data_IF_704904368572
#
_entry.id   IF_704904368572
#
_cell.length_a   1.000
_cell.length_b   1.000
_cell.length_c   1.000
_cell.angle_alpha   90.00
_cell.angle_beta   90.00
_cell.angle_gamma   90.00
#
_symmetry.space_group_name_H-M   'P 1'
#
loop_
_entity.id
_entity.type
_entity.pdbx_description
1 polymer ?
#
# COMPACT_ATOMS: atom_id res chain seq x y z
N UNK A 1 -53.33 29.47 30.63
CA UNK A 1 -53.16 28.49 30.82
C UNK A 1 -51.57 28.14 30.85
N UNK A 2 -51.53 27.82 31.87
CA UNK A 2 -50.23 27.18 32.54
C UNK A 2 -48.64 27.55 32.33
N UNK A 3 -48.14 28.29 33.41
CA UNK A 3 -46.58 28.17 33.82
C UNK A 3 -46.64 27.38 34.91
N UNK A 4 -45.94 26.31 35.10
CA UNK A 4 -45.54 25.50 35.71
C UNK A 4 -43.85 25.26 35.24
N UNK A 5 -43.37 25.85 36.17
CA UNK A 5 -41.92 25.65 36.74
C UNK A 5 -41.43 26.29 37.93
N UNK A 6 -41.79 25.05 38.76
CA UNK A 6 -41.30 25.16 40.40
C UNK A 6 -39.81 25.11 40.44
N UNK A 7 -38.93 25.71 41.29
CA UNK A 7 -37.35 25.70 41.26
C UNK A 7 -37.59 24.92 42.58
N UNK A 8 -37.79 23.60 42.59
CA UNK A 8 -36.76 22.81 43.70
C UNK A 8 -35.40 23.17 43.64
N UNK A 9 -34.92 23.91 44.32
CA UNK A 9 -33.43 24.31 44.53
C UNK A 9 -33.13 24.88 46.29
N UNK A 10 -33.43 23.61 46.74
CA UNK A 10 -33.70 23.84 48.39
C UNK A 10 -32.33 24.84 49.18
N UNK A 11 -33.46 25.49 49.87
CA UNK A 11 -32.72 25.94 50.77
C UNK A 11 -31.86 25.79 51.93
N UNK A 12 -30.86 26.30 51.52
CA UNK A 12 -29.32 26.25 52.81
C UNK A 12 -29.84 27.00 54.01
N UNK A 13 -30.94 26.44 55.00
CA UNK A 13 -31.13 27.05 56.37
C UNK A 13 -29.87 27.66 56.92
N UNK A 14 -29.70 29.08 57.21
CA UNK A 14 -28.89 29.68 58.15
C UNK A 14 -29.34 29.34 59.18
N UNK A 15 -28.71 27.99 60.51
CA UNK A 15 -28.81 28.40 62.05
C UNK A 15 -27.63 28.82 62.55
N UNK A 16 -27.64 29.83 63.65
CA UNK A 16 -26.75 29.62 64.40
C UNK A 16 -25.47 30.64 64.64
N UNK A 17 -26.17 31.90 65.27
CA UNK A 17 -24.31 33.03 65.60
C UNK A 17 -23.43 31.94 66.42
N UNK A 18 -22.28 32.48 65.95
CA UNK A 18 -20.80 32.20 66.53
C UNK A 18 -19.89 32.70 65.64
N UNK A 19 -19.39 33.53 66.66
CA UNK A 19 -17.91 34.35 66.28
C UNK A 19 -16.96 33.31 65.82
N UNK A 20 -16.52 33.33 64.53
CA UNK A 20 -15.41 33.03 64.00
C UNK A 20 -15.47 32.71 62.37
N UNK A 21 -15.24 34.16 62.11
CA UNK A 21 -15.43 33.88 60.25
C UNK A 21 -13.69 33.30 59.78
N UNK A 22 -14.12 32.29 59.50
CA UNK A 22 -13.34 30.98 58.30
C UNK A 22 -14.60 31.25 57.34
N UNK A 23 -14.39 32.16 56.19
CA UNK A 23 -15.16 31.63 55.26
C UNK A 23 -14.51 30.64 54.28
N UNK A 24 -14.65 29.46 54.70
CA UNK A 24 -14.72 28.31 53.61
C UNK A 24 -15.44 28.43 52.47
N UNK A 25 -14.75 29.25 51.63
CA UNK A 25 -15.34 28.94 50.21
C UNK A 25 -15.07 27.67 49.66
N UNK A 26 -16.12 26.79 49.59
CA UNK A 26 -16.09 25.76 48.97
C UNK A 26 -16.32 25.94 47.39
N UNK A 27 -14.84 25.80 47.14
CA UNK A 27 -14.27 26.13 45.36
C UNK A 27 -15.40 24.42 44.60
N UNK A 28 -16.47 25.12 43.76
CA UNK A 28 -16.80 24.18 43.15
C UNK A 28 -15.68 23.03 42.74
N UNK A 29 -15.52 22.17 42.62
CA UNK A 29 -14.82 21.90 41.44
C UNK A 29 -14.78 21.94 40.43
N UNK A 30 -14.25 22.52 39.21
CA UNK A 30 -14.87 23.16 38.10
C UNK A 30 -14.49 21.88 37.02
N UNK A 31 -16.18 21.45 36.58
CA UNK A 31 -16.41 20.15 35.72
C UNK A 31 -15.96 20.29 34.45
N UNK A 32 -15.19 21.01 33.94
CA UNK A 32 -13.66 21.48 32.77
C UNK A 32 -13.19 20.59 32.69
N UNK A 33 -12.49 19.95 33.82
CA UNK A 33 -11.36 18.81 33.93
C UNK A 33 -11.12 17.82 33.15
N UNK A 34 -12.27 17.25 32.78
CA UNK A 34 -12.81 15.92 31.67
C UNK A 34 -13.53 15.75 30.58
N UNK A 35 -14.19 17.05 30.58
CA UNK A 35 -14.51 17.67 28.56
C UNK A 35 -13.41 17.61 27.70
N UNK A 36 -12.45 18.07 27.99
CA UNK A 36 -12.02 17.88 26.75
C UNK A 36 -10.88 16.65 26.59
N UNK A 37 -11.36 15.63 27.79
CA UNK A 37 -10.61 14.43 26.86
C UNK A 37 -11.42 13.63 26.58
N UNK A 38 -12.90 14.02 26.91
CA UNK A 38 -14.48 13.06 26.19
C UNK A 38 -14.39 13.64 24.56
N UNK A 39 -14.58 14.99 24.16
CA UNK A 39 -13.96 15.88 23.01
C UNK A 39 -13.21 14.75 22.35
N UNK A 40 -11.89 14.98 22.86
CA UNK A 40 -10.87 14.00 21.87
C UNK A 40 -11.42 12.79 21.82
N UNK A 41 -11.80 11.60 22.47
CA UNK A 41 -11.96 10.56 22.86
C UNK A 41 -13.20 10.66 21.48
N UNK A 42 -13.99 11.37 21.15
CA UNK A 42 -14.48 11.33 20.28
C UNK A 42 -14.36 11.70 18.92
N UNK A 43 -13.61 12.75 18.71
CA UNK A 43 -12.56 12.30 17.45
C UNK A 43 -11.37 11.37 17.33
N UNK A 44 -10.40 10.90 18.60
CA UNK A 44 -9.61 10.04 18.21
C UNK A 44 -10.02 8.87 17.29
N UNK A 45 -10.94 8.56 17.11
CA UNK A 45 -11.22 7.35 16.11
C UNK A 45 -11.10 7.75 14.55
N UNK A 46 -12.18 8.74 14.34
CA UNK A 46 -11.66 9.75 12.94
C UNK A 46 -10.23 10.16 12.67
N UNK A 47 -9.46 10.51 13.47
CA UNK A 47 -8.20 10.79 13.77
C UNK A 47 -7.44 9.57 13.17
N UNK A 48 -7.77 8.90 13.82
CA UNK A 48 -7.25 7.39 13.54
C UNK A 48 -7.36 6.84 12.03
N UNK A 49 -8.99 6.98 11.42
CA UNK A 49 -9.27 6.70 10.44
C UNK A 49 -8.35 7.47 9.57
N UNK A 50 -8.05 8.98 9.29
CA UNK A 50 -7.37 9.16 8.39
C UNK A 50 -5.51 8.96 8.44
N UNK A 51 -5.14 8.93 9.75
CA UNK A 51 -3.77 8.96 9.76
C UNK A 51 -3.83 7.12 9.38
N UNK A 52 -4.56 6.14 9.46
CA UNK A 52 -4.58 4.69 8.59
C UNK A 52 -4.57 5.04 7.19
N UNK A 53 -5.27 5.24 6.77
CA UNK A 53 -5.73 5.75 5.52
C UNK A 53 -4.78 6.34 4.87
N UNK A 54 -4.23 7.34 4.96
CA UNK A 54 -2.97 8.10 4.37
C UNK A 54 -1.57 7.17 4.61
N UNK A 55 -1.85 6.54 5.25
CA UNK A 55 -0.39 5.45 5.94
C UNK A 55 -0.17 4.42 4.39
N UNK A 56 -1.63 4.01 4.45
CA UNK A 56 -1.76 3.11 3.31
C UNK A 56 -1.59 3.30 1.87
N UNK A 57 -1.80 4.58 1.47
CA UNK A 57 -1.64 5.43 0.28
C UNK A 57 -0.09 5.73 0.07
N UNK A 58 0.21 5.83 1.28
CA UNK A 58 1.89 6.27 1.24
C UNK A 58 2.49 4.73 1.22
N UNK A 59 2.14 3.88 1.35
CA UNK A 59 2.57 2.48 1.15
C UNK A 59 2.00 1.61 -0.58
N UNK A 60 1.12 2.35 -0.67
CA UNK A 60 0.57 1.80 -2.56
C UNK A 60 1.65 2.80 -3.68
N UNK A 61 1.75 3.70 -2.79
CA UNK A 61 3.30 4.79 -3.94
C UNK A 61 4.86 4.36 -3.48
N UNK A 62 5.09 3.76 -2.27
CA UNK A 62 6.31 3.32 -2.25
C UNK A 62 6.46 1.99 -2.95
N UNK A 63 5.58 0.65 -2.95
CA UNK A 63 5.81 0.12 -3.50
C UNK A 63 5.59 0.03 -5.30
N UNK A 64 4.57 0.85 -5.44
CA UNK A 64 4.98 1.52 -7.03
C UNK A 64 5.58 1.86 -7.29
N UNK A 65 6.77 2.35 -6.57
CA UNK A 65 8.14 3.39 -7.37
C UNK A 65 9.01 1.30 -7.38
N UNK A 66 8.86 1.15 -5.77
CA UNK A 66 10.00 -0.08 -5.86
C UNK A 66 9.95 -1.09 -7.23
N UNK A 67 8.78 -1.51 -7.02
CA UNK A 67 8.26 -2.16 -8.52
C UNK A 67 8.52 -1.51 -9.67
N UNK A 68 8.25 -0.06 -9.98
CA UNK A 68 9.10 0.17 -11.22
C UNK A 68 10.52 0.38 -11.63
N UNK A 69 10.90 0.36 -10.48
CA UNK A 69 12.67 0.17 -10.11
C UNK A 69 12.61 -1.26 -10.75
N UNK A 70 12.20 -2.13 -10.16
CA UNK A 70 12.67 -3.82 -10.08
C UNK A 70 12.47 -3.83 -11.90
N UNK A 71 11.31 -3.27 -12.57
CA UNK A 71 11.44 -3.76 -13.95
C UNK A 71 12.41 -3.43 -14.57
N UNK A 72 12.85 -1.81 -14.10
CA UNK A 72 14.12 -0.93 -14.91
C UNK A 72 15.55 -2.06 -14.98
N UNK A 73 15.50 -2.51 -13.61
CA UNK A 73 16.46 -3.01 -13.55
C UNK A 73 16.70 -4.24 -13.89
N UNK A 74 15.53 -5.18 -13.99
CA UNK A 74 14.98 -6.55 -14.52
C UNK A 74 15.61 -6.26 -16.10
N UNK A 75 14.96 -5.13 -17.17
CA UNK A 75 15.30 -5.25 -18.32
C UNK A 75 16.67 -4.97 -18.73
N UNK A 76 17.50 -4.06 -17.35
CA UNK A 76 18.43 -4.00 -17.99
C UNK A 76 19.30 -5.36 -17.85
N UNK A 77 18.91 -6.12 -17.26
CA UNK A 77 19.73 -7.23 -17.27
C UNK A 77 19.12 -8.49 -18.16
N UNK A 78 17.95 -7.73 -18.16
CA UNK A 78 17.24 -8.66 -19.92
C UNK A 78 18.30 -8.59 -21.09
N UNK A 79 18.85 -7.09 -20.86
CA UNK A 79 19.75 -6.97 -22.10
C UNK A 79 20.53 -7.43 -22.73
N UNK A 80 21.53 -8.07 -21.71
CA UNK A 80 22.65 -9.36 -21.62
C UNK A 80 22.52 -10.61 -22.01
N UNK A 81 20.75 -11.28 -22.78
CA UNK A 81 20.21 -12.08 -22.74
C UNK A 81 20.69 -12.40 -24.38
N UNK A 82 21.58 -13.10 -24.35
CA UNK A 82 21.25 -14.30 -25.83
C UNK A 82 21.32 -15.75 -25.77
N UNK A 83 20.20 -16.02 -26.31
CA UNK A 83 19.69 -16.77 -26.03
C UNK A 83 20.37 -18.47 -27.18
N UNK A 84 21.23 -17.60 -28.10
CA UNK A 84 22.06 -18.34 -28.70
C UNK A 84 23.36 -18.75 -28.45
N UNK A 85 23.78 -17.83 -27.50
CA UNK A 85 25.20 -18.54 -27.04
C UNK A 85 24.71 -18.74 -25.49
N UNK A 86 24.07 -20.83 -25.36
CA UNK A 86 23.98 -21.19 -24.27
C UNK A 86 25.59 -21.62 -23.59
N UNK A 87 26.47 -20.42 -23.57
CA UNK A 87 27.69 -20.49 -22.71
C UNK A 87 27.45 -19.27 -21.66
N UNK A 88 26.39 -18.71 -21.71
CA UNK A 88 26.68 -17.73 -20.74
C UNK A 88 25.35 -18.18 -19.55
N UNK A 89 26.06 -17.78 -18.81
CA UNK A 89 25.24 -17.85 -17.41
C UNK A 89 24.35 -17.16 -16.98
N UNK A 90 23.60 -15.92 -18.05
CA UNK A 90 22.85 -15.17 -18.18
C UNK A 90 21.50 -15.67 -18.98
N UNK A 91 21.66 -16.77 -19.62
CA UNK A 91 21.06 -17.61 -20.16
C UNK A 91 19.40 -17.87 -19.38
N UNK A 92 18.88 -17.71 -18.70
CA UNK A 92 18.28 -17.85 -17.62
C UNK A 92 17.35 -16.82 -16.90
N UNK A 93 16.16 -17.11 -17.49
CA UNK A 93 14.97 -15.87 -16.90
C UNK A 93 15.18 -15.32 -15.43
N UNK A 94 15.70 -16.53 -14.54
CA UNK A 94 16.11 -16.10 -13.31
C UNK A 94 17.36 -15.17 -12.51
N UNK A 95 18.10 -14.99 -13.65
CA UNK A 95 18.87 -14.13 -13.42
C UNK A 95 18.23 -12.23 -13.57
N UNK A 96 17.06 -12.00 -14.61
CA UNK A 96 15.91 -10.83 -14.52
C UNK A 96 15.30 -11.09 -13.26
N UNK A 97 15.00 -12.34 -13.35
CA UNK A 97 13.69 -12.05 -11.98
C UNK A 97 14.59 -11.88 -10.81
N UNK A 98 16.08 -12.49 -10.23
CA UNK A 98 16.82 -11.97 -9.00
C UNK A 98 16.99 -10.71 -9.10
N UNK A 99 17.20 -9.94 -10.13
CA UNK A 99 17.89 -8.37 -10.39
C UNK A 99 16.26 -8.05 -10.00
N UNK A 100 15.14 -8.19 -10.76
CA UNK A 100 13.71 -7.54 -10.24
C UNK A 100 13.63 -7.88 -8.21
N UNK A 101 13.74 -8.90 -7.80
CA UNK A 101 13.58 -9.31 -6.54
C UNK A 101 14.63 -8.21 -5.93
N UNK A 102 15.89 -8.01 -6.42
CA UNK A 102 16.96 -7.23 -5.47
C UNK A 102 16.37 -5.86 -5.03
N UNK A 103 15.10 -5.11 -6.32
CA UNK A 103 14.82 -3.86 -6.04
C UNK A 103 13.68 -4.18 -5.18
N UNK A 104 12.75 -4.88 -4.67
CA UNK A 104 11.48 -4.70 -4.17
C UNK A 104 11.96 -5.13 -2.50
N UNK A 105 11.17 -4.82 -1.70
CA UNK A 105 11.55 -5.05 -0.61
C UNK A 105 11.25 -6.92 -0.18
N UNK A 106 11.68 -6.83 1.41
CA UNK A 106 11.60 -8.66 1.43
C UNK A 106 10.40 -9.18 1.70
N UNK A 107 9.38 -8.09 1.71
CA UNK A 107 7.56 -8.40 1.94
C UNK A 107 6.62 -8.89 0.58
N UNK A 108 7.71 -8.68 -0.51
CA UNK A 108 7.08 -8.33 -1.58
C UNK A 108 7.46 -9.60 -2.32
N UNK A 109 6.73 -10.51 -2.80
CA UNK A 109 7.29 -12.43 -3.78
C UNK A 109 7.35 -11.81 -5.22
N UNK A 110 8.17 -11.87 -5.61
CA UNK A 110 7.62 -11.61 -7.21
C UNK A 110 8.47 -13.09 -8.18
N UNK A 111 7.55 -13.46 -8.85
CA UNK A 111 7.64 -15.00 -9.34
C UNK A 111 7.65 -14.96 -11.06
N UNK A 112 7.50 -15.63 -11.27
CA UNK A 112 7.28 -16.11 -12.81
C UNK A 112 5.57 -16.61 -12.51
N UNK A 113 4.59 -16.92 -13.67
CA UNK A 113 3.63 -17.32 -13.48
C UNK A 113 2.94 -18.80 -14.29
N UNK A 114 3.21 -19.88 -13.30
CA UNK A 114 2.99 -21.30 -13.54
C UNK A 114 1.84 -21.68 -14.82
N UNK A 115 0.84 -20.74 -14.99
CA UNK A 115 0.25 -20.84 -16.25
C UNK A 115 -0.10 -20.08 -17.30
N UNK A 116 -0.39 -20.37 -18.12
CA UNK A 116 -0.35 -19.50 -19.38
C UNK A 116 -0.35 -17.94 -19.67
N UNK A 117 0.02 -16.61 -20.05
CA UNK A 117 1.34 -17.19 -20.60
C UNK A 117 2.53 -17.29 -19.61
N UNK A 118 2.99 -17.64 -19.41
CA UNK A 118 4.37 -18.21 -18.61
C UNK A 118 5.27 -16.88 -18.27
N UNK A 119 5.66 -16.45 -19.87
CA UNK A 119 7.19 -15.09 -19.96
C UNK A 119 6.51 -14.02 -21.00
N UNK A 120 6.19 -14.08 -21.82
CA UNK A 120 5.82 -13.06 -22.89
C UNK A 120 3.95 -12.92 -22.02
N UNK A 121 3.87 -11.62 -21.69
CA UNK A 121 2.00 -10.94 -21.65
C UNK A 121 2.17 -9.52 -22.77
N UNK A 122 1.67 -10.04 -24.15
CA UNK A 122 1.14 -9.12 -24.64
C UNK A 122 -0.35 -8.58 -25.05
N UNK A 123 -0.31 -7.81 -25.66
CA UNK A 123 -2.04 -6.87 -25.48
C UNK A 123 -1.68 -5.55 -24.64
N UNK A 124 -2.73 -4.77 -24.48
CA UNK A 124 -2.84 -3.85 -23.89
C UNK A 124 -3.34 -4.21 -22.32
N UNK A 125 -3.29 -3.22 -21.36
CA UNK A 125 -2.77 -3.23 -20.07
C UNK A 125 -4.54 -3.53 -19.50
N UNK A 126 -5.08 -3.10 -19.72
CA UNK A 126 -6.57 -3.22 -19.92
C UNK A 126 -7.17 -4.62 -19.95
N UNK A 127 -6.15 -5.68 -21.01
CA UNK A 127 -6.70 -6.97 -20.73
C UNK A 127 -5.97 -7.74 -19.68
N UNK A 128 -4.83 -7.46 -19.28
CA UNK A 128 -3.86 -8.34 -18.30
C UNK A 128 -5.04 -8.49 -16.69
N UNK A 129 -6.17 -8.15 -16.67
CA UNK A 129 -6.72 -8.30 -15.38
C UNK A 129 -6.91 -9.87 -14.74
N UNK A 130 -6.41 -10.62 -15.24
CA UNK A 130 -6.45 -11.96 -14.83
C UNK A 130 -5.48 -12.36 -15.31
N UNK A 131 -4.26 -11.97 -15.36
CA UNK A 131 -2.89 -12.27 -15.25
C UNK A 131 -2.08 -11.94 -13.67
N UNK A 132 -3.29 -11.10 -12.65
CA UNK A 132 -2.60 -10.65 -11.42
C UNK A 132 -2.27 -12.30 -10.74
N UNK A 133 -1.40 -12.01 -9.71
CA UNK A 133 -1.38 -13.11 -8.65
C UNK A 133 -2.65 -12.98 -7.71
N UNK A 134 -2.81 -13.87 -6.68
CA UNK A 134 -3.88 -14.03 -6.30
C UNK A 134 -3.79 -13.82 -4.70
N UNK A 135 -2.49 -13.64 -4.65
CA UNK A 135 -1.45 -14.02 -2.82
C UNK A 135 -1.42 -11.95 -3.22
N UNK A 136 -1.57 -11.51 -1.16
CA UNK A 136 -1.60 -10.51 -0.89
C UNK A 136 0.18 -10.33 -1.17
N UNK A 137 0.26 -8.81 -1.93
CA UNK A 137 1.55 -8.40 -1.79
C UNK A 137 2.64 -9.22 -2.92
N UNK A 138 2.14 -10.11 -3.89
CA UNK A 138 2.38 -10.84 -4.99
C UNK A 138 2.86 -10.11 -6.35
N UNK A 139 3.64 -10.52 -6.85
CA UNK A 139 3.72 -9.80 -8.40
C UNK A 139 4.04 -10.75 -9.13
N UNK A 140 3.91 -10.81 -10.22
CA UNK A 140 4.22 -11.76 -11.35
C UNK A 140 5.25 -10.84 -12.22
N UNK A 141 6.25 -11.15 -12.88
CA UNK A 141 6.92 -10.75 -13.93
C UNK A 141 6.67 -11.74 -14.82
N UNK A 142 6.51 -10.71 -16.02
CA UNK A 142 6.77 -11.15 -17.58
C UNK A 142 7.75 -10.14 -18.38
N UNK A 143 8.48 -11.06 -19.37
CA UNK A 143 9.95 -10.55 -19.76
C UNK A 143 9.35 -11.08 -21.34
N UNK A 144 8.97 -10.34 -22.44
CA UNK A 144 8.98 -9.92 -23.57
C UNK A 144 10.27 -9.76 -24.43
N UNK A 145 10.72 -10.68 -25.59
CA UNK A 145 11.77 -10.22 -26.61
C UNK A 145 11.23 -10.06 -27.57
N UNK A 146 11.28 -8.73 -28.10
CA UNK A 146 10.35 -7.89 -29.47
C UNK A 146 8.73 -8.20 -29.18
N UNK A 147 7.95 -8.52 -28.57
CA UNK A 147 7.02 -8.45 -28.27
C UNK A 147 6.45 -10.17 -28.51
N UNK A 148 7.10 -10.75 -28.10
CA UNK A 148 7.27 -12.38 -28.22
C UNK A 148 7.95 -13.42 -27.21
N UNK A 149 7.56 -14.60 -26.51
CA UNK A 149 7.93 -15.46 -26.05
C UNK A 149 9.06 -16.49 -25.86
N UNK A 150 9.97 -15.39 -27.21
CA UNK A 150 10.73 -16.89 -27.61
C UNK A 150 11.79 -16.64 -27.60
N UNK A 151 12.49 -17.97 -26.28
CA UNK A 151 14.32 -18.07 -25.91
C UNK A 151 14.89 -18.67 -27.41
N UNK A 152 14.34 -18.24 -28.84
CA UNK A 152 15.50 -18.92 -29.58
C UNK A 152 15.50 -18.34 -30.60
N UNK A 153 15.82 -16.58 -30.48
CA UNK A 153 16.23 -15.86 -31.15
C UNK A 153 16.97 -14.41 -30.33
N UNK A 154 17.93 -14.32 -30.07
CA UNK A 154 18.22 -12.71 -29.69
C UNK A 154 17.61 -11.96 -29.63
N UNK A 155 16.85 -11.22 -28.58
CA UNK A 155 16.26 -9.63 -28.89
C UNK A 155 17.09 -8.93 -29.92
N UNK A 156 16.67 -8.75 -31.25
CA UNK A 156 17.49 -7.84 -31.90
C UNK A 156 17.17 -6.09 -31.84
N UNK A 157 16.00 -6.21 -31.34
CA UNK A 157 15.74 -4.45 -31.38
C UNK A 157 15.19 -4.62 -29.63
N UNK A 158 14.35 -4.94 -29.19
CA UNK A 158 13.67 -4.73 -27.62
C UNK A 158 13.26 -5.72 -26.44
N UNK A 159 13.61 -5.33 -25.40
CA UNK A 159 13.07 -5.90 -24.43
C UNK A 159 12.01 -5.33 -23.72
N UNK A 160 11.09 -5.93 -23.32
CA UNK A 160 9.66 -5.55 -22.24
C UNK A 160 9.19 -5.93 -21.29
N UNK A 161 10.03 -5.43 -19.85
CA UNK A 161 9.48 -6.45 -18.87
C UNK A 161 8.48 -5.78 -18.21
N UNK A 162 7.07 -6.20 -18.22
CA UNK A 162 5.96 -6.07 -17.27
C UNK A 162 5.95 -6.84 -15.56
N UNK A 163 5.30 -5.98 -14.64
CA UNK A 163 5.40 -6.62 -13.31
C UNK A 163 4.21 -6.21 -13.09
N UNK A 164 3.37 -7.37 -13.20
CA UNK A 164 2.00 -7.41 -12.07
C UNK A 164 1.94 -7.35 -10.71
N UNK A 165 1.71 -6.35 -10.08
CA UNK A 165 2.10 -6.40 -9.05
C UNK A 165 0.43 -6.35 -7.96
N UNK A 166 0.06 -6.99 -6.94
CA UNK A 166 -0.77 -7.03 -6.18
C UNK A 166 -0.84 -6.31 -4.83
N UNK A 167 -1.22 -5.01 -4.31
CA UNK A 167 -1.00 -4.64 -2.98
C UNK A 167 -1.97 -5.13 -2.26
N UNK A 168 -1.45 -5.49 -1.07
CA UNK A 168 -2.71 -5.77 -0.02
C UNK A 168 -2.50 -4.24 1.41
N UNK A 169 -3.71 -3.41 1.08
CA UNK A 169 -3.65 -2.41 1.99
C UNK A 169 -3.67 -3.03 3.56
N UNK A 170 -3.06 -2.36 4.58
CA UNK A 170 -3.35 -3.22 6.59
C UNK A 170 -4.28 -2.76 6.76
N UNK A 171 -4.94 -1.22 6.12
CA UNK A 171 -5.98 -1.25 7.30
C UNK A 171 -7.60 -1.71 7.13
N UNK A 172 -8.36 -2.29 7.89
CA UNK A 172 -9.25 -3.26 7.64
C UNK A 172 -10.36 -2.53 6.71
N UNK A 173 -10.72 -0.88 6.81
CA UNK A 173 -11.46 -0.47 6.26
C UNK A 173 -11.34 -1.08 4.13
N UNK A 174 -10.46 -1.35 3.71
CA UNK A 174 -9.79 -1.31 2.47
C UNK A 174 -10.71 -2.52 1.97
N UNK A 175 -11.58 -3.36 3.52
CA UNK A 175 -11.87 -4.36 2.95
C UNK A 175 -13.28 -4.46 3.09
N UNK A 176 -13.78 -3.44 3.98
CA UNK A 176 -14.88 -3.07 3.70
C UNK A 176 -15.70 -2.44 2.45
N UNK A 177 -14.86 -1.33 1.36
CA UNK A 177 -14.96 -1.33 0.51
C UNK A 177 -14.43 -2.17 -0.89
N UNK A 178 -14.16 -3.09 -0.63
CA UNK A 178 -13.87 -4.17 -1.43
C UNK A 178 -12.63 -3.95 -2.38
N UNK A 179 -11.60 -3.35 -1.84
CA UNK A 179 -10.30 -2.69 -2.06
C UNK A 179 -8.99 -3.40 -1.32
N UNK A 180 -9.22 -4.91 -0.99
CA UNK A 180 -8.53 -6.21 -0.41
C UNK A 180 -7.45 -5.93 -1.18
N UNK A 181 -7.53 -5.81 -2.20
CA UNK A 181 -6.29 -6.08 -3.42
C UNK A 181 -6.45 -5.24 -4.11
N UNK A 182 -5.40 -4.17 -4.56
CA UNK A 182 -4.85 -2.90 -5.77
C UNK A 182 -4.08 -3.49 -6.52
N UNK A 183 -4.70 -3.83 -7.69
CA UNK A 183 -3.37 -4.11 -8.89
C UNK A 183 -2.76 -2.63 -8.85
N UNK A 184 -1.44 -3.04 -9.54
CA UNK A 184 -0.05 -2.12 -10.14
C UNK A 184 0.48 -2.63 -11.13
N UNK A 185 0.10 -1.93 -11.87
CA UNK A 185 1.33 -2.47 -13.08
C UNK A 185 2.27 -1.67 -13.69
N UNK A 186 3.85 -1.80 -13.23
CA UNK A 186 4.90 -1.70 -14.01
C UNK A 186 5.34 -1.94 -15.38
N UNK A 187 5.10 -0.91 -16.45
CA UNK A 187 5.91 -1.86 -17.99
C UNK A 187 7.36 -0.76 -18.32
N UNK A 188 8.45 -1.54 -18.55
CA UNK A 188 9.86 -1.16 -18.74
C UNK A 188 10.47 -1.34 -20.46
N UNK A 189 10.86 -0.71 -21.02
CA UNK A 189 10.96 -1.54 -22.22
C UNK A 189 12.48 -0.67 -22.75
N UNK A 190 13.71 -1.57 -23.28
CA UNK A 190 14.52 -1.49 -23.35
C UNK A 190 15.47 -1.29 -24.99
N UNK A 191 15.95 -0.97 -25.82
CA UNK A 191 16.88 -1.54 -26.97
C UNK A 191 18.16 -2.44 -26.71
N UNK A 192 17.62 -3.36 -27.33
CA UNK A 192 19.14 -4.34 -27.07
C UNK A 192 20.73 -3.78 -27.61
N UNK A 193 21.57 -3.40 -27.14
CA UNK A 193 22.51 -3.14 -27.93
C UNK A 193 23.28 -4.39 -28.04
N UNK A 194 23.11 -4.28 -29.33
CA UNK A 194 24.46 -5.09 -30.47
C UNK A 194 25.56 -5.28 -29.69
N UNK A 195 26.04 -6.48 -29.60
CA UNK A 195 27.34 -6.54 -28.66
C UNK A 195 28.46 -7.29 -30.04
N UNK A 196 29.09 -5.74 -29.74
CA UNK A 196 30.18 -5.98 -31.17
C UNK A 196 31.40 -6.22 -30.91
#
# INVERSE_FOLDING_TARGET
>A
MAMVNGPNGGDCRRVGEGILETDMRCHRLSRSRGQAIVETALLLPILMLLVMGTADLGRVFYYSIAVTNAAREAVRQGTYFDPISNTNAYDTYDLVLAAARNEVPADVTLDYPTGSPSHCLTGSPSSWRVYYPTQPNAGYVYICFDGNDSQSSPAQQTIQVNILYNFSPVTPLAGVVGADLVQVVASTTMQVQAQQ
#
